data_IF_545034770190
#
_entry.id   IF_545034770190
#
_cell.length_a   1.000
_cell.length_b   1.000
_cell.length_c   1.000
_cell.angle_alpha   90.00
_cell.angle_beta   90.00
_cell.angle_gamma   90.00
#
_symmetry.space_group_name_H-M   'P 1'
#
loop_
_entity.id
_entity.type
_entity.pdbx_description
1 polymer ?
#
# COMPACT_ATOMS: atom_id res chain seq x y z
N UNK A 1 17.57 13.08 17.08
CA UNK A 1 16.74 12.57 17.33
C UNK A 1 16.25 12.65 15.79
N UNK A 2 15.83 11.39 15.09
CA UNK A 2 15.75 10.99 13.82
C UNK A 2 14.09 11.92 13.62
N UNK A 3 14.23 12.45 12.68
CA UNK A 3 13.32 13.53 11.72
C UNK A 3 12.19 12.11 10.69
N UNK A 4 11.07 12.05 11.49
CA UNK A 4 10.19 11.11 10.68
C UNK A 4 9.80 11.94 9.64
N UNK A 5 10.43 12.43 8.53
CA UNK A 5 9.16 12.92 7.57
C UNK A 5 8.58 11.91 6.82
N UNK A 6 7.90 12.20 6.93
CA UNK A 6 6.21 10.84 6.08
C UNK A 6 6.36 11.65 4.42
N UNK A 7 6.84 10.61 3.89
CA UNK A 7 7.37 10.94 2.50
C UNK A 7 6.12 10.78 1.92
N UNK A 8 5.50 11.34 1.02
CA UNK A 8 4.37 11.06 0.14
C UNK A 8 4.29 9.16 0.00
N UNK A 9 5.23 9.20 -0.77
CA UNK A 9 5.24 7.28 -0.87
C UNK A 9 4.71 6.31 0.59
N UNK A 10 5.44 7.06 1.03
CA UNK A 10 5.35 6.34 2.60
C UNK A 10 3.93 6.31 2.89
N UNK A 11 3.42 7.31 2.86
CA UNK A 11 1.77 7.61 3.20
C UNK A 11 0.76 6.82 2.44
N UNK A 12 0.89 6.81 1.08
CA UNK A 12 0.48 5.98 0.03
C UNK A 12 0.93 4.85 0.10
N UNK A 13 1.55 4.19 0.71
CA UNK A 13 1.88 3.00 1.28
C UNK A 13 0.91 2.10 2.08
N UNK A 14 0.92 3.36 3.47
CA UNK A 14 -0.16 3.12 4.58
C UNK A 14 -1.47 2.92 4.07
N UNK A 15 -2.04 3.65 3.01
CA UNK A 15 -3.43 3.66 2.46
C UNK A 15 -4.11 2.56 1.76
N UNK A 16 -2.56 2.36 0.91
CA UNK A 16 -3.20 1.14 0.52
C UNK A 16 -3.13 -0.34 1.03
N UNK A 17 -2.41 -0.32 1.87
CA UNK A 17 -2.02 -1.29 3.00
C UNK A 17 -3.28 -1.25 4.14
N UNK A 18 -3.70 -0.08 4.54
CA UNK A 18 -5.26 -0.22 5.29
C UNK A 18 -6.05 -0.66 4.12
N UNK A 19 -6.36 -0.03 2.97
CA UNK A 19 -7.67 -0.68 1.86
C UNK A 19 -6.89 -2.33 1.63
N UNK A 20 -6.16 -2.68 1.58
CA UNK A 20 -5.89 -4.25 1.07
C UNK A 20 -6.42 -5.00 2.63
N UNK A 21 -6.34 -4.40 3.77
CA UNK A 21 -7.00 -5.37 5.01
C UNK A 21 -8.24 -5.18 4.99
N UNK A 22 -8.72 -4.05 4.73
CA UNK A 22 -10.83 -3.34 4.58
C UNK A 22 -10.87 -4.90 3.63
N UNK A 23 -10.32 -4.99 2.50
CA UNK A 23 -10.61 -5.90 1.34
C UNK A 23 -10.72 -7.03 1.66
N UNK A 24 -9.46 -7.86 2.41
CA UNK A 24 -9.53 -9.18 3.13
C UNK A 24 -10.38 -9.01 4.51
N UNK A 25 -10.65 -8.18 4.81
CA UNK A 25 -11.79 -8.31 5.94
C UNK A 25 -13.23 -8.51 4.98
N UNK A 26 -13.64 -7.88 4.41
CA UNK A 26 -14.88 -7.45 3.17
C UNK A 26 -15.18 -9.32 2.95
N UNK A 27 -14.22 -9.78 2.35
CA UNK A 27 -13.52 -11.02 1.66
C UNK A 27 -13.99 -12.17 2.51
N UNK A 28 -13.99 -11.95 3.74
CA UNK A 28 -14.24 -12.86 4.88
C UNK A 28 -15.08 -12.93 5.58
N UNK A 29 -16.06 -11.63 5.78
CA UNK A 29 -17.62 -11.70 6.59
C UNK A 29 -18.57 -11.03 5.13
N UNK A 30 -18.12 -11.46 3.99
CA UNK A 30 -19.16 -11.12 2.79
C UNK A 30 -20.48 -12.33 3.11
N UNK A 31 -22.01 -11.99 3.01
CA UNK A 31 -22.60 -12.77 2.74
C UNK A 31 -22.91 -12.99 1.43
N UNK A 32 -22.40 -11.73 0.38
CA UNK A 32 -22.79 -11.37 -0.75
C UNK A 32 -21.86 -11.76 -2.15
N UNK A 33 -21.98 -12.32 -2.68
CA UNK A 33 -21.26 -12.43 -4.30
C UNK A 33 -20.56 -10.84 -4.55
N UNK A 34 -21.66 -9.98 -4.65
CA UNK A 34 -21.37 -8.71 -5.10
C UNK A 34 -19.83 -7.81 -4.56
N UNK A 35 -20.22 -7.98 -2.95
CA UNK A 35 -19.20 -7.81 -1.89
C UNK A 35 -18.00 -8.08 -2.50
N UNK A 36 -17.66 -9.82 -2.65
CA UNK A 36 -16.54 -10.45 -2.67
C UNK A 36 -15.96 -10.30 -4.03
N UNK A 37 -16.87 -10.15 -5.66
CA UNK A 37 -16.13 -9.12 -6.19
C UNK A 37 -15.69 -7.71 -6.43
N UNK A 38 -16.24 -6.84 -5.38
CA UNK A 38 -15.93 -5.82 -5.66
C UNK A 38 -14.73 -6.40 -4.36
N UNK A 39 -14.72 -6.82 -2.91
CA UNK A 39 -13.30 -7.14 -2.53
C UNK A 39 -12.37 -7.39 -3.38
N UNK A 40 -12.55 -8.23 -4.09
CA UNK A 40 -11.37 -8.84 -5.18
C UNK A 40 -10.74 -7.75 -5.84
N UNK A 41 -11.52 -6.88 -6.72
CA UNK A 41 -11.26 -5.77 -7.37
C UNK A 41 -10.29 -4.90 -6.47
N UNK A 42 -11.49 -4.49 -5.57
CA UNK A 42 -10.25 -3.30 -4.57
C UNK A 42 -9.19 -4.10 -4.03
N UNK A 43 -9.11 -5.32 -3.91
CA UNK A 43 -7.71 -5.75 -3.14
C UNK A 43 -6.15 -5.78 -4.61
N UNK A 44 -6.74 -6.15 -5.77
CA UNK A 44 -5.92 -6.44 -6.99
C UNK A 44 -5.46 -4.70 -6.79
N UNK A 45 -6.00 -3.60 -7.05
CA UNK A 45 -5.81 -2.37 -7.34
C UNK A 45 -5.20 -2.16 -6.18
N UNK A 46 -5.37 -2.39 -5.03
CA UNK A 46 -4.58 -1.68 -2.94
C UNK A 46 -3.18 -2.61 -3.39
N UNK A 47 -2.87 -3.93 -4.06
CA UNK A 47 -2.14 -4.77 -4.72
C UNK A 47 -1.05 -3.64 -5.46
N UNK A 48 -1.49 -3.48 -6.63
CA UNK A 48 -0.67 -2.65 -7.62
C UNK A 48 -0.08 -1.30 -6.75
N UNK A 49 -1.17 -0.53 -6.26
CA UNK A 49 -0.69 0.73 -5.35
C UNK A 49 0.24 0.06 -4.01
N UNK A 50 0.38 -0.77 -3.40
CA UNK A 50 1.73 -1.22 -2.77
C UNK A 50 2.83 -0.96 -2.88
N UNK A 51 3.01 -2.08 -4.40
CA UNK A 51 4.45 -2.58 -5.27
C UNK A 51 4.96 -1.43 -5.97
N UNK A 52 3.52 -0.53 -6.29
CA UNK A 52 4.55 0.79 -7.20
C UNK A 52 4.89 1.67 -5.45
N UNK A 53 4.66 1.54 -5.02
CA UNK A 53 4.77 2.92 -3.48
C UNK A 53 6.08 2.46 -3.10
N UNK A 54 5.88 0.54 -2.66
CA UNK A 54 7.01 0.24 -2.16
C UNK A 54 8.45 0.22 -3.39
N UNK A 55 8.61 0.14 -4.38
CA UNK A 55 9.26 0.53 -5.58
C UNK A 55 10.09 1.83 -5.39
N UNK A 56 8.92 2.90 -5.54
CA UNK A 56 9.30 4.42 -5.21
C UNK A 56 10.07 4.24 -4.10
N UNK A 57 9.62 3.67 -3.03
CA UNK A 57 10.41 4.20 -1.55
C UNK A 57 11.89 3.36 -1.57
N UNK A 58 12.09 1.86 -2.12
CA UNK A 58 13.49 1.24 -2.31
C UNK A 58 14.06 2.23 -3.30
N UNK A 59 13.55 2.82 -4.57
CA UNK A 59 14.89 3.72 -5.15
C UNK A 59 15.12 5.13 -4.10
N UNK A 60 14.03 5.53 -3.44
CA UNK A 60 14.49 6.63 -2.73
C UNK A 60 15.65 6.49 -1.50
N UNK A 61 15.19 4.91 -1.19
CA UNK A 61 15.95 3.93 0.07
C UNK A 61 17.49 4.18 -0.48
N UNK A 62 17.81 3.73 -1.74
CA UNK A 62 19.00 3.49 -2.59
C UNK A 62 19.59 4.16 -3.09
N UNK A 63 18.81 5.33 -3.06
CA UNK A 63 19.39 6.90 -3.52
C UNK A 63 19.83 7.14 -2.52
N UNK A 64 19.34 6.99 -1.13
CA UNK A 64 19.79 7.85 -0.10
C UNK A 64 21.51 6.68 0.73
N UNK A 65 21.77 5.78 0.46
CA UNK A 65 22.22 5.45 0.68
C UNK A 65 23.86 5.40 -0.43
N UNK A 66 23.49 5.84 -1.45
CA UNK A 66 24.55 5.67 -2.31
C UNK A 66 24.79 7.17 -2.59
N UNK A 67 24.02 8.29 -2.78
CA UNK A 67 24.98 9.53 -2.01
C UNK A 67 23.75 10.18 -0.86
N UNK A 68 24.19 9.99 0.14
CA UNK A 68 24.23 10.22 1.43
C UNK A 68 24.83 12.01 1.30
N UNK A 69 23.67 12.58 0.89
CA UNK A 69 24.22 14.42 1.25
C UNK A 69 24.86 14.33 2.62
#
# INVERSE_FOLDING_TARGET
MPKFTVSRPMLLFWIFLVVLCSSISTTVFSESAFNDHFALTTMTIAIIGLVSSTSVLLVNLVHAICNPE
#
